data_IF_655017792723
#
_entry.id   IF_655017792723
#
_cell.length_a   1.000
_cell.length_b   1.000
_cell.length_c   1.000
_cell.angle_alpha   90.00
_cell.angle_beta   90.00
_cell.angle_gamma   90.00
#
_symmetry.space_group_name_H-M   'P 1'
#
loop_
_entity.id
_entity.type
_entity.pdbx_description
1 polymer ?
#
# COMPACT_ATOMS: atom_id res chain seq x y z
N UNK A 1 -0.17 3.09 -25.04
CA UNK A 1 0.51 3.78 -23.61
C UNK A 1 0.50 2.75 -23.30
N UNK A 2 1.75 2.28 -22.11
CA UNK A 2 2.11 1.92 -20.92
C UNK A 2 0.50 1.52 -19.75
N UNK A 3 0.01 0.53 -19.23
CA UNK A 3 -0.97 0.23 -18.12
C UNK A 3 -0.30 -0.07 -17.21
N UNK A 4 -0.71 0.64 -16.00
CA UNK A 4 0.05 0.04 -14.44
C UNK A 4 -0.39 -1.64 -14.71
N UNK A 5 -1.13 -2.24 -15.26
CA UNK A 5 -1.57 -3.53 -15.32
C UNK A 5 -0.52 -4.71 -15.69
N UNK A 6 0.41 -3.18 -16.92
CA UNK A 6 1.10 -4.11 -17.71
C UNK A 6 2.33 -4.24 -16.89
N UNK A 7 2.60 -4.05 -15.52
CA UNK A 7 3.64 -4.17 -14.73
C UNK A 7 3.57 -4.67 -13.70
N UNK A 8 2.03 -5.29 -13.32
CA UNK A 8 1.66 -6.04 -12.04
C UNK A 8 2.20 -7.09 -11.38
N UNK A 9 3.04 -8.06 -12.45
CA UNK A 9 3.54 -9.42 -12.35
C UNK A 9 4.81 -9.27 -11.79
N UNK A 10 5.55 -7.85 -12.02
CA UNK A 10 6.96 -7.59 -11.29
C UNK A 10 6.63 -7.59 -9.40
N UNK A 11 5.71 -6.70 -9.31
CA UNK A 11 5.43 -6.33 -7.78
C UNK A 11 4.75 -7.69 -7.34
N UNK A 12 3.32 -8.30 -7.99
CA UNK A 12 3.06 -9.76 -7.27
C UNK A 12 4.47 -10.29 -6.93
N UNK A 13 5.81 -10.67 -7.86
CA UNK A 13 6.71 -11.59 -7.45
C UNK A 13 7.63 -11.08 -5.76
N UNK A 14 7.85 -9.49 -5.83
CA UNK A 14 8.02 -8.69 -4.92
C UNK A 14 7.43 -8.85 -3.77
N UNK A 15 6.45 -9.32 -3.38
CA UNK A 15 5.43 -9.64 -2.40
C UNK A 15 5.71 -11.50 -1.99
N UNK A 16 5.41 -11.56 -2.72
CA UNK A 16 5.53 -13.16 -3.11
C UNK A 16 6.90 -13.87 -2.41
N UNK A 17 8.01 -12.97 -2.88
CA UNK A 17 9.56 -13.61 -2.77
C UNK A 17 9.58 -12.98 -1.03
N UNK A 18 9.00 -11.80 -0.49
CA UNK A 18 8.66 -10.82 0.47
C UNK A 18 8.06 -12.09 1.41
N UNK A 19 7.27 -12.71 0.82
CA UNK A 19 6.02 -13.49 1.97
C UNK A 19 6.66 -14.67 2.01
N UNK A 20 7.75 -15.53 1.31
CA UNK A 20 8.38 -16.88 1.38
C UNK A 20 10.08 -16.70 1.85
N UNK A 21 10.82 -15.52 2.35
CA UNK A 21 11.80 -14.97 2.94
C UNK A 21 11.32 -14.95 4.19
N UNK A 22 10.59 -14.08 4.57
CA UNK A 22 9.90 -14.13 5.85
C UNK A 22 9.17 -15.49 7.00
N UNK A 23 8.48 -16.09 5.86
CA UNK A 23 7.94 -17.37 6.27
C UNK A 23 8.75 -18.26 6.86
N UNK A 24 10.56 -18.56 6.43
CA UNK A 24 11.72 -19.29 6.87
C UNK A 24 11.74 -18.87 8.35
N UNK A 25 11.28 -17.59 8.96
CA UNK A 25 11.60 -17.42 9.78
C UNK A 25 10.67 -17.42 11.10
N UNK A 26 9.38 -17.48 10.49
CA UNK A 26 8.18 -18.02 11.48
C UNK A 26 8.71 -18.74 12.84
N UNK A 27 8.18 -18.28 13.98
CA UNK A 27 8.52 -18.88 15.30
C UNK A 27 10.01 -18.30 15.92
N UNK A 28 10.69 -17.55 15.04
CA UNK A 28 12.34 -16.89 15.34
C UNK A 28 12.37 -16.26 16.70
N UNK A 29 10.68 -15.43 16.93
CA UNK A 29 10.85 -14.63 17.90
C UNK A 29 12.00 -12.98 17.98
N UNK A 30 12.32 -13.12 16.66
CA UNK A 30 12.99 -12.17 16.36
C UNK A 30 12.06 -11.17 14.98
N UNK A 31 11.53 -10.12 15.44
CA UNK A 31 10.99 -9.27 14.77
C UNK A 31 11.54 -8.60 13.79
N UNK A 32 12.70 -8.29 14.24
CA UNK A 32 13.45 -7.11 13.24
C UNK A 32 14.28 -8.26 12.28
N UNK A 33 14.57 -9.48 12.51
CA UNK A 33 15.38 -10.32 11.69
C UNK A 33 14.24 -10.91 10.66
N UNK A 34 13.04 -11.11 11.24
CA UNK A 34 11.96 -11.42 9.90
C UNK A 34 11.74 -10.56 9.18
N UNK A 35 11.69 -9.18 9.86
CA UNK A 35 11.25 -7.95 8.68
C UNK A 35 12.25 -7.77 7.68
N UNK A 36 13.59 -7.99 8.29
CA UNK A 36 15.11 -7.20 7.28
C UNK A 36 15.21 -8.40 6.47
N UNK A 37 14.30 -10.05 6.56
CA UNK A 37 14.36 -10.24 5.40
C UNK A 37 13.24 -10.03 4.15
N UNK A 38 12.11 -9.62 4.91
CA UNK A 38 10.73 -9.27 3.71
C UNK A 38 11.61 -8.06 2.76
N UNK A 39 11.62 -7.21 3.79
CA UNK A 39 12.42 -5.92 3.51
C UNK A 39 13.68 -6.01 1.81
N UNK A 40 14.74 -7.14 2.21
CA UNK A 40 15.60 -7.82 1.50
C UNK A 40 15.06 -8.28 0.16
N UNK A 41 14.86 -9.00 0.36
CA UNK A 41 13.90 -9.69 -0.75
C UNK A 41 13.21 -9.00 -0.91
N UNK A 42 12.02 -8.56 -0.92
CA UNK A 42 11.22 -7.70 -2.09
C UNK A 42 12.15 -6.18 -2.42
N UNK A 43 12.96 -5.34 -2.10
CA UNK A 43 13.40 -4.68 -2.46
C UNK A 43 14.73 -5.11 -3.28
N UNK A 44 15.43 -6.46 -3.09
CA UNK A 44 16.35 -6.78 -4.27
C UNK A 44 15.60 -7.35 -5.63
N UNK A 45 13.92 -7.63 -5.53
CA UNK A 45 13.10 -8.40 -6.51
C UNK A 45 12.71 -6.90 -7.67
N UNK A 46 12.61 -6.13 -6.86
CA UNK A 46 12.09 -4.32 -7.41
C UNK A 46 13.27 -3.87 -7.96
N UNK A 47 14.34 -4.03 -7.50
CA UNK A 47 15.60 -3.15 -7.76
C UNK A 47 15.79 -4.11 -9.40
N UNK A 48 15.96 -5.23 -9.55
CA UNK A 48 16.09 -6.46 -10.70
C UNK A 48 14.78 -6.15 -11.65
N UNK A 49 13.61 -6.02 -11.60
CA UNK A 49 12.98 -5.46 -12.38
C UNK A 49 12.97 -4.30 -13.43
N UNK A 50 12.51 -4.51 -14.83
CA UNK A 50 12.19 -3.34 -15.74
C UNK A 50 11.17 -2.63 -15.27
N UNK A 51 11.24 -1.79 -14.36
CA UNK A 51 10.34 -0.77 -14.05
C UNK A 51 10.84 0.43 -13.42
N UNK A 52 10.21 1.41 -13.44
CA UNK A 52 10.44 2.81 -13.05
C UNK A 52 9.58 2.78 -11.84
N UNK A 53 10.38 2.69 -10.68
CA UNK A 53 9.22 2.96 -9.24
C UNK A 53 10.12 4.04 -8.17
N UNK A 54 8.94 4.26 -7.22
CA UNK A 54 9.61 4.93 -6.45
C UNK A 54 8.63 4.64 -5.23
N UNK A 55 9.45 4.97 -4.42
CA UNK A 55 8.50 4.42 -3.05
C UNK A 55 7.96 5.86 -2.42
N UNK A 56 6.46 5.58 -2.49
CA UNK A 56 5.86 6.72 -2.29
C UNK A 56 5.36 6.80 -0.23
N UNK A 57 5.24 5.59 0.12
CA UNK A 57 4.76 5.59 1.19
C UNK A 57 6.05 4.16 1.94
N UNK A 58 6.87 3.97 2.48
CA UNK A 58 7.56 2.68 3.27
C UNK A 58 8.07 3.04 4.66
N UNK A 59 9.26 1.80 4.70
CA UNK A 59 9.93 1.72 5.57
C UNK A 59 10.20 2.79 6.71
N UNK A 60 10.27 4.13 6.02
CA UNK A 60 10.37 5.41 6.62
C UNK A 60 11.58 6.74 6.18
N UNK A 61 11.64 7.47 6.54
CA UNK A 61 13.01 8.43 5.54
C UNK A 61 14.30 7.63 5.44
N UNK A 62 15.01 8.05 4.78
CA UNK A 62 16.25 7.70 4.48
C UNK A 62 17.03 7.79 5.25
N UNK A 63 16.91 8.61 6.64
CA UNK A 63 18.11 8.52 7.82
C UNK A 63 17.55 7.15 9.06
N UNK A 64 16.21 6.99 8.65
CA UNK A 64 15.95 6.24 9.94
C UNK A 64 15.49 4.16 9.11
N UNK A 65 15.50 4.24 7.52
CA UNK A 65 15.25 3.25 7.08
C UNK A 65 16.19 2.78 5.64
N UNK A 66 17.49 2.51 6.01
CA UNK A 66 18.55 1.80 5.03
C UNK A 66 17.85 1.33 3.18
N UNK A 67 16.60 1.33 3.49
CA UNK A 67 15.73 0.20 2.57
C UNK A 67 14.75 0.80 2.12
N UNK A 68 13.94 0.47 0.85
CA UNK A 68 12.27 1.06 0.82
C UNK A 68 12.06 2.41 1.55
N UNK A 69 13.06 3.38 1.66
CA UNK A 69 12.50 4.59 2.10
C UNK A 69 11.81 5.20 1.33
N UNK A 70 10.91 6.64 1.81
CA UNK A 70 10.27 7.71 0.82
C UNK A 70 11.49 8.18 0.32
N UNK A 71 11.01 8.23 -1.18
CA UNK A 71 11.95 8.51 -2.20
C UNK A 71 13.03 7.47 -3.18
N UNK A 72 12.73 6.39 -2.22
CA UNK A 72 13.91 5.43 -3.06
C UNK A 72 13.47 5.32 -4.38
N UNK A 73 14.42 5.38 -5.24
CA UNK A 73 13.93 4.85 -6.64
C UNK A 73 14.03 3.23 -7.13
N UNK A 74 13.14 2.58 -7.65
CA UNK A 74 13.43 1.30 -7.96
C UNK A 74 12.95 0.86 -9.10
N UNK A 75 14.35 -0.34 -9.67
CA UNK A 75 13.84 -0.97 -10.72
C UNK A 75 15.11 -0.27 -11.74
N UNK A 76 15.45 -1.15 -12.93
CA UNK A 76 16.22 -1.25 -14.25
C UNK A 76 16.26 -0.07 -14.89
N UNK A 77 14.88 0.62 -15.37
CA UNK A 77 14.28 1.47 -16.20
C UNK A 77 14.14 2.74 -16.01
N UNK A 78 14.78 3.26 -14.62
CA UNK A 78 14.08 4.61 -14.18
C UNK A 78 14.47 5.78 -14.91
N UNK A 79 13.64 6.77 -15.13
CA UNK A 79 13.62 7.43 -15.76
C UNK A 79 13.36 7.72 -17.31
N UNK A 80 13.38 6.34 -17.71
CA UNK A 80 13.05 6.18 -18.69
C UNK A 80 11.72 6.85 -19.83
N UNK A 81 11.63 7.45 -20.78
CA UNK A 81 10.69 8.13 -21.26
C UNK A 81 9.52 6.72 -22.19
N UNK A 82 9.80 5.50 -21.95
CA UNK A 82 9.05 4.70 -22.62
C UNK A 82 8.32 3.76 -21.82
N UNK A 83 8.85 3.89 -20.12
CA UNK A 83 8.60 3.57 -18.72
C UNK A 83 7.30 4.22 -18.34
N UNK A 84 6.30 3.56 -17.62
CA UNK A 84 4.96 4.48 -16.79
C UNK A 84 5.92 4.63 -15.80
N UNK A 85 6.46 5.51 -15.26
CA UNK A 85 6.81 6.00 -14.02
C UNK A 85 5.64 5.43 -12.62
N UNK A 86 6.08 4.79 -11.65
CA UNK A 86 5.09 4.37 -10.54
C UNK A 86 5.49 4.67 -9.28
N UNK A 87 4.71 4.95 -8.55
CA UNK A 87 4.53 5.38 -7.15
C UNK A 87 3.83 4.36 -6.54
N UNK A 88 4.82 3.78 -5.34
CA UNK A 88 4.35 2.63 -4.48
C UNK A 88 4.08 2.72 -3.10
N UNK A 89 3.25 2.30 -2.84
CA UNK A 89 3.15 1.73 -0.70
C UNK A 89 3.46 0.56 -0.59
N UNK A 90 4.27 0.14 0.07
CA UNK A 90 4.70 -0.63 0.42
C UNK A 90 4.85 -1.27 2.09
N UNK A 91 4.70 -2.04 3.13
CA UNK A 91 4.84 -2.84 3.78
C UNK A 91 4.96 -4.56 3.48
N UNK A 92 6.69 -4.63 3.75
CA UNK A 92 7.11 -5.95 3.42
C UNK A 92 6.66 -7.08 4.29
N UNK A 93 6.91 -7.03 5.56
CA UNK A 93 5.96 -7.88 6.64
C UNK A 93 4.74 -7.17 7.56
N UNK A 94 3.87 -6.82 7.17
CA UNK A 94 2.70 -6.40 7.85
C UNK A 94 2.41 -7.17 9.22
N UNK A 95 1.91 -7.07 10.20
CA UNK A 95 2.33 -7.75 11.62
C UNK A 95 3.52 -8.67 11.86
N UNK A 96 4.56 -7.80 12.09
CA UNK A 96 5.86 -8.45 12.21
C UNK A 96 6.23 -9.52 13.20
N UNK A 97 5.46 -9.13 14.33
CA UNK A 97 5.56 -9.91 15.92
C UNK A 97 4.91 -11.43 15.40
N UNK A 98 3.40 -10.80 14.23
CA UNK A 98 2.95 -12.60 14.10
C UNK A 98 3.65 -13.78 14.14
N UNK A 99 4.70 -12.84 12.14
CA UNK A 99 5.25 -13.93 11.43
C UNK A 99 6.40 -14.65 12.83
N UNK A 100 6.98 -13.52 13.35
CA UNK A 100 8.14 -13.94 14.71
C UNK A 100 8.11 -14.80 15.47
N UNK A 101 6.67 -14.82 16.29
CA UNK A 101 5.83 -15.46 16.97
C UNK A 101 5.38 -17.22 16.21
N UNK A 102 5.13 -16.91 14.64
CA UNK A 102 4.34 -18.22 14.53
C UNK A 102 2.73 -17.91 14.36
N UNK A 103 2.52 -16.78 15.19
CA UNK A 103 0.97 -16.21 14.88
C UNK A 103 -0.07 -16.28 13.41
N UNK A 104 -1.33 -16.26 13.04
CA UNK A 104 -1.65 -16.06 12.32
C UNK A 104 -1.64 -14.94 11.61
N UNK A 105 -2.26 -13.96 10.41
CA UNK A 105 -2.23 -12.96 9.85
C UNK A 105 -1.24 -12.24 9.71
N UNK A 106 0.21 -12.67 9.68
CA UNK A 106 1.04 -11.76 8.84
C UNK A 106 1.24 -11.70 7.43
N UNK A 107 1.24 -10.47 6.45
CA UNK A 107 1.14 -10.28 5.57
C UNK A 107 2.22 -9.71 4.66
N UNK A 108 2.83 -9.73 3.67
CA UNK A 108 3.58 -8.76 2.92
C UNK A 108 1.91 -8.08 2.03
N UNK A 109 2.33 -6.97 1.67
CA UNK A 109 1.33 -5.67 0.78
C UNK A 109 1.83 -4.87 0.52
N UNK A 110 1.41 -4.58 -0.71
CA UNK A 110 2.23 -3.24 -1.49
C UNK A 110 0.59 -2.55 -2.38
N UNK A 111 0.89 -1.44 -2.55
CA UNK A 111 0.13 -0.61 -3.16
C UNK A 111 0.38 0.41 -4.42
N UNK A 112 -0.13 0.30 -5.98
CA UNK A 112 0.56 1.12 -6.85
C UNK A 112 -0.36 1.89 -7.42
N UNK A 113 0.10 3.40 -8.09
CA UNK A 113 -0.32 4.16 -8.82
C UNK A 113 0.62 4.86 -10.30
N UNK A 114 -0.16 5.54 -10.56
CA UNK A 114 0.97 6.21 -11.71
C UNK A 114 0.99 7.04 -10.78
N UNK A 115 2.59 7.69 -11.18
CA UNK A 115 3.13 8.39 -10.38
C UNK A 115 2.34 9.54 -9.98
N UNK A 116 2.31 10.58 -8.45
CA UNK A 116 1.77 11.37 -8.21
C UNK A 116 0.29 10.96 -7.59
N UNK A 117 -0.38 9.65 -7.94
CA UNK A 117 -1.43 9.91 -7.60
C UNK A 117 -2.15 9.03 -6.39
N UNK A 118 -0.81 9.05 -5.62
CA UNK A 118 -0.60 8.47 -4.14
C UNK A 118 -0.67 9.18 -3.18
N UNK A 119 -1.87 9.23 -2.12
CA UNK A 119 -1.58 10.52 -1.08
C UNK A 119 -0.31 10.38 0.04
N UNK A 120 0.32 11.39 0.01
CA UNK A 120 1.54 11.01 0.66
C UNK A 120 0.85 11.91 2.22
N UNK A 121 0.97 11.21 3.23
CA UNK A 121 0.43 11.63 4.62
C UNK A 121 1.93 11.10 5.20
N UNK A 122 1.56 11.86 6.35
CA UNK A 122 2.65 11.67 7.64
C UNK A 122 2.64 9.89 8.10
N UNK A 123 3.36 9.14 8.64
CA UNK A 123 2.88 7.63 9.21
C UNK A 123 3.13 7.89 10.49
N UNK A 124 1.60 8.31 10.66
CA UNK A 124 0.37 8.42 11.60
C UNK A 124 -0.39 7.74 11.63
N UNK A 125 -0.91 7.13 12.75
CA UNK A 125 -2.74 7.38 13.12
C UNK A 125 -2.97 8.39 12.77
N UNK A 126 -4.55 8.03 12.08
CA UNK A 126 -5.17 9.40 11.84
C UNK A 126 -7.00 8.75 11.64
N UNK A 127 -7.72 9.75 12.23
CA UNK A 127 -8.89 9.30 12.00
C UNK A 127 -9.52 9.48 10.43
N UNK A 128 -10.23 8.20 10.22
CA UNK A 128 -10.51 7.95 8.51
C UNK A 128 -11.92 7.46 8.37
N UNK A 129 -12.94 8.70 7.60
CA UNK A 129 -14.29 8.65 7.60
C UNK A 129 -13.86 8.04 5.55
N UNK A 130 -15.00 6.76 5.60
CA UNK A 130 -14.91 6.67 4.43
C UNK A 130 -16.36 6.55 3.65
N UNK A 131 -16.84 7.23 3.09
CA UNK A 131 -18.60 6.94 2.85
C UNK A 131 -18.91 7.17 1.25
N UNK A 132 -20.34 6.75 0.76
CA UNK A 132 -20.70 7.12 -0.56
C UNK A 132 -20.70 8.49 -0.93
N UNK A 133 -20.17 9.00 -2.37
CA UNK A 133 -20.25 10.19 -2.74
C UNK A 133 -21.74 11.09 -2.56
N UNK A 134 -22.43 10.26 -2.37
CA UNK A 134 -24.32 10.89 -1.81
C UNK A 134 -23.94 11.31 -0.62
N UNK A 135 -23.21 10.81 0.84
CA UNK A 135 -23.33 11.89 1.66
C UNK A 135 -21.62 12.57 1.81
N UNK A 136 -21.62 13.03 0.89
CA UNK A 136 -19.98 14.23 0.84
C UNK A 136 -20.14 15.53 2.03
N UNK A 137 -21.42 15.79 1.59
CA UNK A 137 -21.59 17.21 2.09
C UNK A 137 -22.05 17.13 3.31
N UNK A 138 -22.78 15.67 3.89
CA UNK A 138 -23.78 15.50 4.99
C UNK A 138 -22.60 14.87 6.17
N UNK A 139 -21.52 14.15 5.92
CA UNK A 139 -20.81 13.72 7.47
C UNK A 139 -19.56 14.15 7.71
N UNK A 140 -19.03 14.92 8.61
CA UNK A 140 -17.52 15.11 8.71
C UNK A 140 -16.83 14.40 9.88
N UNK A 141 -15.40 14.04 9.82
CA UNK A 141 -15.01 13.92 11.32
C UNK A 141 -15.28 14.37 12.39
N UNK A 142 -15.71 15.85 12.34
CA UNK A 142 -15.41 17.20 13.68
C UNK A 142 -17.46 16.45 13.81
N UNK A 143 -18.18 15.44 13.45
CA UNK A 143 -19.44 14.83 14.19
C UNK A 143 -19.12 14.03 14.65
N UNK A 144 -20.01 13.78 16.16
CA UNK A 144 -19.89 12.85 16.45
C UNK A 144 -20.69 11.83 15.92
N UNK A 145 -20.50 10.53 16.16
CA UNK A 145 -20.89 9.22 15.44
C UNK A 145 -22.37 9.01 15.36
N UNK A 146 -23.33 9.91 16.19
CA UNK A 146 -24.61 9.83 16.09
C UNK A 146 -25.54 10.96 15.22
N UNK A 147 -24.18 11.65 15.27
CA UNK A 147 -24.72 13.18 14.47
C UNK A 147 -24.63 12.84 13.16
N UNK A 148 -23.90 12.01 12.56
CA UNK A 148 -23.18 11.59 11.65
C UNK A 148 -24.50 10.63 10.48
N UNK A 149 -24.75 9.73 11.92
CA UNK A 149 -25.95 8.55 11.62
C UNK A 149 -27.29 9.22 11.25
N UNK A 150 -27.60 10.38 12.58
CA UNK A 150 -28.87 10.52 12.12
C UNK A 150 -28.61 11.22 11.06
N UNK A 151 -27.78 12.57 10.49
CA UNK A 151 -27.66 13.20 9.24
C UNK A 151 -28.35 11.59 7.72
N UNK A 152 -27.28 11.20 7.78
CA UNK A 152 -26.99 10.00 6.68
C UNK A 152 -28.72 9.49 6.09
N UNK A 153 -29.63 9.27 7.82
CA UNK A 153 -30.72 8.99 7.46
C UNK A 153 -31.97 9.59 7.36
N UNK A 154 -31.62 10.92 6.66
CA UNK A 154 -32.39 12.10 6.22
C UNK A 154 -31.71 11.96 4.81
N UNK A 155 -30.80 11.52 4.31
CA UNK A 155 -30.83 11.42 2.94
C UNK A 155 -31.63 10.38 1.99
N UNK A 156 -32.58 10.94 1.45
CA UNK A 156 -33.47 10.13 0.41
C UNK A 156 -32.07 9.52 -0.63
N UNK A 157 -32.60 7.85 -0.37
CA UNK A 157 -32.06 7.41 -1.84
C UNK A 157 -32.41 7.80 -3.00
N UNK A 158 -31.30 8.44 -4.23
CA UNK A 158 -31.83 8.60 -5.16
C UNK A 158 -32.71 7.40 -5.73
N UNK A 159 -33.51 7.20 -6.48
CA UNK A 159 -34.69 6.36 -7.02
C UNK A 159 -33.61 5.63 -8.26
N UNK A 160 -33.29 4.35 -8.09
CA UNK A 160 -32.44 3.67 -9.24
C UNK A 160 -33.22 3.69 -10.71
N UNK A 161 -33.06 5.12 -10.84
CA UNK A 161 -33.12 4.79 -12.49
C UNK A 161 -32.08 4.96 -13.08
N UNK A 162 -31.44 4.69 -13.72
CA UNK A 162 -30.55 4.67 -14.74
C UNK A 162 -29.47 3.84 -14.72
N UNK A 163 -29.40 2.09 -13.94
CA UNK A 163 -28.45 1.58 -14.22
C UNK A 163 -29.39 0.66 -15.68
N UNK A 164 -29.22 1.42 -16.93
CA UNK A 164 -29.35 0.47 -17.97
C UNK A 164 -27.79 0.00 -17.99
N UNK A 165 -27.70 -1.06 -18.51
CA UNK A 165 -26.83 -1.70 -18.74
C UNK A 165 -26.42 -1.89 -20.48
N UNK A 166 -25.44 -1.42 -20.80
CA UNK A 166 -24.76 -1.86 -22.02
C UNK A 166 -23.87 -2.70 -21.97
#
# INVERSE_FOLDING_TARGET
MKNIIDYKDYFIRATEYAAVACAQLRGCEDNNKADQAAVNAMRTTLMNAPIDARVAIGEGEIDEAPMLYIGEKLGTHIDREDVLPIDIAVDPLECTKNCANDDPNAMTVMALSPKGDLFRAPDTYMNKLVTSRLFKDVVSLDFSMECALSRSYSVKPMASSNFKGS
#
